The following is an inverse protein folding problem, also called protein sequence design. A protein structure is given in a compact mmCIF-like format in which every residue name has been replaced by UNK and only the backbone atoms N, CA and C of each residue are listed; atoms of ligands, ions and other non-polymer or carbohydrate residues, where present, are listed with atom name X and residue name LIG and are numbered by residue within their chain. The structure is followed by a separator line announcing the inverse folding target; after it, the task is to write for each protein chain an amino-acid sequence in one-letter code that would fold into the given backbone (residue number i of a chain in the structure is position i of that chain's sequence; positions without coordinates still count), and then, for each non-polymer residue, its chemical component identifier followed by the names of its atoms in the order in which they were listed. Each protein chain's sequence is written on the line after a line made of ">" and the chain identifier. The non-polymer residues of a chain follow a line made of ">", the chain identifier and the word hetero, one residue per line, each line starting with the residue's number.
data_IF_893380575981
#
_entry.id   IF_893380575981
#
_cell.length_a   1.000
_cell.length_b   1.000
_cell.length_c   1.000
_cell.angle_alpha   90.00
_cell.angle_beta   90.00
_cell.angle_gamma   90.00
#
_symmetry.space_group_name_H-M   'P 1'
#
loop_
_entity.id
_entity.type
_entity.pdbx_description
1 polymer ?
#
# COMPACT_ATOMS: atom_id res chain seq x y z
N UNK A 1 -21.68 -42.55 -8.82
CA UNK A 1 -20.46 -42.38 -8.96
C UNK A 1 -19.36 -42.97 -7.77
N UNK A 2 -18.45 -44.08 -8.16
CA UNK A 2 -17.48 -44.79 -7.51
C UNK A 2 -16.66 -43.92 -6.96
N UNK A 3 -16.05 -44.56 -5.64
CA UNK A 3 -15.07 -43.72 -5.18
C UNK A 3 -13.82 -43.14 -5.68
N UNK A 4 -13.10 -44.00 -7.15
CA UNK A 4 -12.69 -43.29 -7.64
C UNK A 4 -13.12 -42.17 -8.70
N UNK A 5 -14.14 -42.33 -9.40
CA UNK A 5 -14.59 -40.72 -9.81
C UNK A 5 -14.63 -39.87 -8.69
N UNK A 6 -14.96 -39.93 -7.56
CA UNK A 6 -14.88 -39.30 -6.49
C UNK A 6 -13.24 -38.65 -6.21
N UNK A 7 -12.40 -39.15 -6.17
CA UNK A 7 -10.84 -39.37 -5.37
C UNK A 7 -10.12 -38.67 -7.44
N UNK A 8 -10.62 -38.96 -7.82
CA UNK A 8 -10.00 -38.07 -9.18
C UNK A 8 -10.69 -36.85 -9.76
N UNK A 9 -12.09 -36.89 -9.42
CA UNK A 9 -12.32 -34.94 -9.39
C UNK A 9 -11.76 -34.34 -8.59
N UNK A 10 -11.44 -34.53 -7.34
CA UNK A 10 -10.74 -34.12 -6.14
C UNK A 10 -9.34 -33.44 -6.74
N UNK A 11 -8.74 -34.91 -7.32
CA UNK A 11 -7.50 -34.67 -8.30
C UNK A 11 -7.64 -33.32 -9.03
N UNK A 12 -8.64 -33.01 -10.27
CA UNK A 12 -8.84 -32.76 -10.96
C UNK A 12 -9.37 -31.08 -10.86
N UNK A 13 -9.80 -30.52 -8.62
CA UNK A 13 -9.93 -29.13 -8.79
C UNK A 13 -8.24 -28.88 -8.30
N UNK A 14 -8.16 -27.50 -9.68
CA UNK A 14 -6.92 -26.91 -9.31
C UNK A 14 -6.81 -26.07 -8.34
N UNK A 15 -5.74 -26.33 -6.70
CA UNK A 15 -5.88 -25.74 -5.81
C UNK A 15 -6.14 -24.07 -6.49
N UNK A 16 -7.75 -23.26 -6.22
CA UNK A 16 -7.10 -21.96 -6.17
C UNK A 16 -5.89 -21.17 -5.81
N UNK A 17 -5.25 -20.96 -6.58
CA UNK A 17 -3.50 -20.49 -6.57
C UNK A 17 -4.34 -19.11 -4.81
N UNK A 18 -3.71 -19.33 -3.68
CA UNK A 18 -4.11 -18.56 -2.38
C UNK A 18 -3.25 -17.17 -2.95
N UNK A 19 -4.68 -15.99 -3.47
CA UNK A 19 -3.36 -14.96 -3.58
C UNK A 19 -2.70 -14.45 -2.38
N UNK A 20 -1.17 -14.67 -2.87
CA UNK A 20 -0.55 -13.92 -2.20
C UNK A 20 -0.93 -12.76 -1.28
N UNK A 21 -1.43 -12.42 -0.20
CA UNK A 21 -1.72 -11.13 0.34
C UNK A 21 -0.77 -10.65 1.24
N UNK A 22 0.36 -10.57 0.90
CA UNK A 22 1.38 -10.42 1.88
C UNK A 22 1.58 -8.67 1.98
N UNK A 23 1.53 -8.20 1.08
CA UNK A 23 1.58 -6.73 0.56
C UNK A 23 0.77 -6.31 1.69
N UNK A 24 -0.82 -7.11 1.86
CA UNK A 24 -1.81 -6.49 2.40
C UNK A 24 -1.67 -6.46 3.89
N UNK A 25 -1.16 -7.87 4.06
CA UNK A 25 -0.97 -8.27 5.33
C UNK A 25 0.59 -7.22 6.00
N UNK A 26 1.07 -6.98 5.20
CA UNK A 26 2.40 -6.21 6.04
C UNK A 26 1.70 -4.65 6.33
N UNK A 27 1.26 -3.93 5.55
CA UNK A 27 0.02 -2.71 5.30
C UNK A 27 -0.58 -2.72 6.88
N UNK A 28 -1.16 -3.78 6.97
CA UNK A 28 -2.46 -3.92 8.28
C UNK A 28 -1.67 -3.52 9.66
N UNK A 29 -0.10 -4.45 9.60
CA UNK A 29 0.66 -4.33 10.60
C UNK A 29 0.95 -3.38 10.97
N UNK A 30 1.34 -2.58 9.75
CA UNK A 30 1.98 -1.05 9.74
C UNK A 30 1.51 -0.12 10.46
N UNK A 31 -0.42 -0.07 9.78
CA UNK A 31 -1.11 0.71 10.23
C UNK A 31 -1.67 0.51 11.65
N UNK A 32 -1.61 -1.09 12.05
CA UNK A 32 -2.00 -1.53 13.72
C UNK A 32 -0.28 -1.01 14.51
N UNK A 33 0.71 -0.89 13.97
CA UNK A 33 1.42 -0.38 14.52
C UNK A 33 1.67 1.37 15.03
N UNK A 34 1.37 2.10 14.11
CA UNK A 34 1.19 3.51 14.24
C UNK A 34 0.17 3.67 14.85
N UNK A 35 -0.73 3.17 14.75
CA UNK A 35 -1.81 3.55 15.97
C UNK A 35 -1.90 3.46 17.13
N UNK A 36 -0.83 2.41 17.37
CA UNK A 36 -0.60 2.06 18.45
C UNK A 36 0.64 2.64 19.18
N UNK A 37 1.08 3.22 18.58
CA UNK A 37 2.49 3.46 19.14
C UNK A 37 2.35 4.92 18.96
N UNK A 38 1.43 6.16 18.42
CA UNK A 38 1.11 7.24 17.93
C UNK A 38 -0.29 7.84 18.09
N UNK A 39 -0.80 7.49 19.32
CA UNK A 39 -1.90 7.28 19.09
C UNK A 39 -2.48 9.04 19.28
N UNK A 40 -2.17 10.22 19.15
CA UNK A 40 -2.50 11.43 19.15
C UNK A 40 -2.18 11.90 17.55
N UNK A 41 -1.30 10.79 17.14
CA UNK A 41 -1.45 11.37 15.47
C UNK A 41 -2.20 10.31 14.67
N UNK A 42 -3.37 9.52 15.16
CA UNK A 42 -4.35 8.56 14.79
C UNK A 42 -5.11 9.24 13.53
N UNK A 43 -5.52 8.66 12.48
CA UNK A 43 -6.37 9.50 11.17
C UNK A 43 -5.35 10.51 10.26
N UNK A 44 -4.32 10.50 10.96
CA UNK A 44 -3.26 11.21 10.13
C UNK A 44 -2.42 9.95 9.27
N UNK A 45 -2.44 8.98 8.86
CA UNK A 45 -1.88 7.99 8.33
C UNK A 45 -3.34 7.53 8.03
N UNK A 46 -3.12 7.23 6.70
CA UNK A 46 -4.65 6.78 6.17
C UNK A 46 -4.02 5.85 4.43
N UNK A 47 -4.90 4.89 4.26
CA UNK A 47 -4.81 4.36 3.07
C UNK A 47 -5.20 4.99 1.89
N UNK A 48 -4.68 4.82 0.65
CA UNK A 48 -5.80 4.99 -0.99
C UNK A 48 -5.56 3.60 -1.06
N UNK A 49 -7.15 3.34 -1.29
CA UNK A 49 -7.32 1.80 -2.04
C UNK A 49 -7.57 2.13 -3.02
N UNK A 50 -6.53 3.13 -4.51
CA UNK A 50 -6.96 3.64 -5.79
C UNK A 50 -6.38 1.60 -6.34
N UNK A 51 -6.07 0.50 -6.04
CA UNK A 51 -5.35 -0.73 -6.04
C UNK A 51 -6.47 -1.78 -6.79
N UNK A 52 -7.27 -1.34 -5.66
CA UNK A 52 -9.07 -2.52 -6.09
C UNK A 52 -9.35 -2.71 -7.53
N UNK A 53 -9.67 -4.17 -7.55
CA UNK A 53 -10.43 -4.19 -8.10
C UNK A 53 -11.61 -4.06 -8.30
N UNK A 54 -12.47 -3.84 -9.30
CA UNK A 54 -13.47 -2.90 -10.11
C UNK A 54 -13.87 -3.21 -11.06
N UNK A 55 -15.43 -2.94 -10.98
CA UNK A 55 -16.09 -2.69 -12.73
C UNK A 55 -15.72 -1.95 -13.36
N UNK A 56 -16.05 -2.04 -14.73
CA UNK A 56 -15.84 -0.89 -15.79
C UNK A 56 -16.45 0.18 -15.11
N UNK A 57 -17.43 0.38 -15.28
CA UNK A 57 -18.25 1.61 -14.96
C UNK A 57 -17.77 2.25 -13.61
N UNK A 58 -17.57 1.69 -12.45
CA UNK A 58 -17.03 2.10 -11.34
C UNK A 58 -16.04 2.92 -11.52
N UNK A 59 -14.95 1.99 -12.21
CA UNK A 59 -13.75 2.52 -12.65
C UNK A 59 -13.44 3.71 -13.63
N UNK A 60 -14.57 4.24 -14.58
CA UNK A 60 -15.14 5.23 -15.44
C UNK A 60 -15.20 6.13 -14.35
N UNK A 61 -16.37 6.16 -13.55
CA UNK A 61 -16.75 6.73 -12.43
C UNK A 61 -15.86 7.42 -11.82
N UNK A 62 -15.02 6.85 -10.82
CA UNK A 62 -13.79 6.97 -10.01
C UNK A 62 -13.07 7.64 -11.07
N UNK A 63 -12.68 7.06 -11.67
CA UNK A 63 -11.67 8.18 -12.84
C UNK A 63 -12.16 9.64 -12.99
N UNK A 64 -13.70 9.21 -13.30
CA UNK A 64 -13.51 11.39 -13.53
C UNK A 64 -13.96 11.81 -11.79
N UNK A 65 -13.90 10.78 -10.99
CA UNK A 65 -13.98 11.37 -9.54
C UNK A 65 -12.52 12.23 -9.19
N UNK A 66 -11.69 12.17 -10.36
CA UNK A 66 -10.35 12.10 -9.61
C UNK A 66 -9.27 11.25 -9.34
N UNK A 67 -9.63 9.90 -9.00
CA UNK A 67 -8.76 8.57 -8.89
C UNK A 67 -7.64 8.88 -9.98
N UNK A 68 -5.94 8.87 -9.43
CA UNK A 68 -4.82 9.16 -9.76
C UNK A 68 -4.64 7.76 -9.98
N UNK A 69 -4.14 7.07 -10.71
CA UNK A 69 -3.47 5.54 -10.78
C UNK A 69 -2.04 5.51 -10.37
N UNK A 70 -1.77 4.70 -9.18
CA UNK A 70 0.40 4.77 -8.62
C UNK A 70 0.23 5.96 -7.46
N UNK A 71 -0.78 6.34 -7.13
CA UNK A 71 -0.65 6.98 -5.73
C UNK A 71 -0.18 5.96 -4.22
N UNK A 72 0.95 6.54 -4.04
CA UNK A 72 1.26 5.52 -3.02
C UNK A 72 0.07 4.67 -1.75
N UNK A 73 0.37 4.04 -1.23
CA UNK A 73 -0.71 2.93 -0.67
C UNK A 73 -1.06 3.20 0.88
N UNK A 74 0.18 4.17 1.54
CA UNK A 74 -0.53 5.37 2.56
C UNK A 74 0.07 6.52 2.74
N UNK A 75 -0.89 7.42 3.09
CA UNK A 75 -0.23 8.81 3.14
C UNK A 75 0.17 9.11 4.90
N UNK A 76 0.97 9.40 5.21
CA UNK A 76 0.87 9.86 6.48
C UNK A 76 1.10 12.03 6.42
N UNK A 77 -0.16 12.56 6.72
CA UNK A 77 -0.34 13.70 6.34
C UNK A 77 0.00 14.48 7.83
N UNK A 78 1.27 14.26 8.03
CA UNK A 78 1.93 15.25 8.92
C UNK A 78 3.10 15.98 8.27
N UNK A 79 3.41 17.10 8.27
CA UNK A 79 4.58 17.79 7.67
C UNK A 79 5.86 17.91 9.03
N UNK A 80 7.01 18.00 8.56
CA UNK A 80 8.40 17.96 9.52
C UNK A 80 8.92 19.13 8.58
N UNK A 81 10.90 19.50 9.38
CA UNK A 81 11.45 20.17 8.90
C UNK A 81 11.40 20.29 7.41
N UNK A 82 11.65 19.32 6.56
CA UNK A 82 11.78 19.29 5.02
C UNK A 82 10.75 19.15 4.17
N UNK A 83 9.61 18.50 4.84
CA UNK A 83 8.76 18.12 3.94
C UNK A 83 7.67 18.05 4.33
N UNK A 84 6.34 17.94 3.79
CA UNK A 84 4.88 18.60 3.93
C UNK A 84 3.80 17.28 4.23
N UNK A 85 4.42 16.59 3.58
CA UNK A 85 4.04 14.66 3.76
C UNK A 85 5.09 13.77 3.63
N UNK A 86 4.76 12.22 4.07
CA UNK A 86 5.23 11.09 3.74
C UNK A 86 4.20 10.34 3.18
N UNK A 87 5.34 10.00 1.83
CA UNK A 87 4.24 8.73 1.23
C UNK A 87 4.64 7.73 1.01
N UNK A 88 3.85 6.75 1.41
CA UNK A 88 4.06 5.28 1.51
C UNK A 88 3.88 4.51 0.84
N UNK A 89 4.90 3.76 -0.12
CA UNK A 89 4.33 2.58 -1.02
C UNK A 89 4.89 1.35 -0.27
N UNK A 90 3.78 0.06 0.13
CA UNK A 90 3.76 -0.83 0.26
C UNK A 90 4.57 -1.88 -0.72
N UNK A 91 5.27 -2.83 -0.86
CA UNK A 91 5.72 -3.61 -1.69
C UNK A 91 6.27 -5.03 -0.52
N UNK A 92 5.95 -6.45 -1.48
CA UNK A 92 6.58 -7.52 -1.03
C UNK A 92 8.15 -7.50 -1.01
N UNK A 93 8.84 -8.11 -0.14
CA UNK A 93 10.68 -8.27 -0.57
C UNK A 93 10.83 -8.45 -2.24
N UNK A 94 10.47 -9.06 -2.95
CA UNK A 94 10.48 -9.21 -4.38
C UNK A 94 9.84 -8.07 -5.40
N UNK A 95 9.00 -7.15 -4.55
CA UNK A 95 7.58 -6.38 -5.36
C UNK A 95 8.10 -5.43 -5.82
N UNK A 96 7.80 -4.98 -6.98
CA UNK A 96 8.20 -3.59 -8.09
C UNK A 96 7.19 -2.78 -8.11
N UNK A 97 7.90 -1.42 -7.92
CA UNK A 97 6.64 -0.25 -8.41
C UNK A 97 5.87 -0.69 -9.97
N UNK A 98 5.38 -0.40 -10.21
CA UNK A 98 4.52 -0.20 -11.52
C UNK A 98 5.15 0.85 -12.00
N UNK A 99 5.08 1.30 -13.38
CA UNK A 99 5.17 2.34 -13.85
C UNK A 99 4.65 3.67 -13.89
N UNK A 100 3.11 3.05 -13.61
CA UNK A 100 2.53 4.00 -13.06
C UNK A 100 2.95 4.84 -11.43
N UNK A 101 3.45 4.01 -10.88
CA UNK A 101 4.10 4.56 -9.50
C UNK A 101 5.10 5.42 -9.36
N UNK A 102 6.07 5.23 -10.18
CA UNK A 102 7.05 5.58 -10.89
C UNK A 102 6.72 6.69 -11.20
N UNK A 103 6.06 7.17 -12.17
CA UNK A 103 5.70 8.19 -12.36
C UNK A 103 4.80 9.28 -12.00
N UNK A 104 4.19 8.84 -10.81
CA UNK A 104 3.81 9.74 -9.72
C UNK A 104 4.87 9.98 -8.52
N UNK A 105 5.24 9.16 -8.12
CA UNK A 105 6.33 9.43 -7.60
C UNK A 105 7.50 10.46 -8.40
N UNK A 106 7.62 10.43 -9.09
CA UNK A 106 8.70 11.28 -9.93
C UNK A 106 7.61 12.55 -10.17
N UNK A 107 6.53 13.15 -10.41
CA UNK A 107 5.76 14.01 -10.27
C UNK A 107 5.62 14.23 -8.87
N UNK A 108 5.39 14.30 -7.63
CA UNK A 108 5.03 14.58 -6.42
C UNK A 108 6.18 14.91 -5.82
N UNK A 109 7.26 14.37 -5.78
CA UNK A 109 8.80 14.83 -5.46
C UNK A 109 9.54 15.86 -6.39
N UNK A 110 8.76 16.09 -6.92
CA UNK A 110 9.66 17.13 -8.45
C UNK A 110 10.33 18.17 -7.97
N UNK A 111 9.23 19.08 -6.61
CA UNK A 111 10.04 20.44 -6.05
C UNK A 111 10.62 20.00 -4.80
N UNK A 112 10.93 18.82 -4.24
CA UNK A 112 10.83 18.36 -2.68
C UNK A 112 10.18 18.65 -1.85
N UNK A 113 9.02 18.61 -2.06
CA UNK A 113 7.65 19.55 -0.90
C UNK A 113 7.39 17.58 -0.06
N UNK A 114 7.46 16.72 -0.88
CA UNK A 114 7.37 15.53 -0.39
C UNK A 114 8.08 14.72 -0.13
N UNK A 115 8.12 13.36 1.04
CA UNK A 115 9.33 12.33 1.18
C UNK A 115 8.44 11.21 0.63
N UNK A 116 8.79 10.36 -0.68
CA UNK A 116 8.41 9.21 -1.17
C UNK A 116 9.22 8.23 -0.77
N UNK A 117 8.87 6.93 0.05
CA UNK A 117 8.98 5.83 0.56
C UNK A 117 8.59 4.49 -0.07
N UNK A 118 9.86 3.23 -0.61
CA UNK A 118 8.73 1.88 -0.62
C UNK A 118 9.39 1.21 0.75
N UNK A 119 8.30 0.59 1.23
CA UNK A 119 8.30 -0.16 2.77
C UNK A 119 8.26 -1.62 1.96
N UNK A 120 9.03 -2.17 3.20
CA UNK A 120 8.86 -3.65 1.86
C UNK A 120 8.73 -4.51 3.53
N UNK A 121 8.44 -4.05 4.48
CA UNK A 121 8.20 -4.64 6.04
C UNK A 121 8.09 -4.26 6.38
N UNK A 122 7.19 -4.51 7.90
CA UNK A 122 6.93 -3.56 9.24
C UNK A 122 8.26 -2.84 9.72
N UNK A 123 9.11 -3.42 10.06
CA UNK A 123 10.88 -2.77 10.51
C UNK A 123 11.30 -1.48 9.45
N UNK A 124 11.18 -1.99 8.17
CA UNK A 124 11.31 -0.53 6.76
C UNK A 124 9.85 0.43 7.49
N UNK A 125 9.21 0.32 7.64
CA UNK A 125 7.79 1.38 8.04
C UNK A 125 8.22 1.96 9.29
N UNK A 126 8.79 1.12 10.24
CA UNK A 126 9.00 1.65 11.54
C UNK A 126 10.23 2.67 11.78
N UNK A 127 11.20 2.04 10.72
CA UNK A 127 12.27 3.13 10.68
C UNK A 127 12.12 4.56 9.64
N UNK A 128 11.62 4.57 8.77
CA UNK A 128 11.03 5.46 8.04
C UNK A 128 9.93 6.86 8.69
N UNK A 129 9.17 6.33 9.27
CA UNK A 129 8.21 6.52 10.10
C UNK A 129 8.79 7.58 11.20
N UNK A 130 9.26 6.75 11.88
CA UNK A 130 10.23 7.35 13.18
C UNK A 130 11.42 8.01 12.98
N UNK A 131 12.42 7.77 11.72
CA UNK A 131 12.84 8.84 11.32
C UNK A 131 12.40 10.14 10.64
N UNK A 132 11.26 10.16 10.00
CA UNK A 132 10.41 11.48 9.89
C UNK A 132 9.84 12.44 10.33
N UNK A 133 9.12 11.67 11.86
CA UNK A 133 8.61 12.12 12.76
C UNK A 133 9.45 12.40 13.73
N UNK A 134 10.93 12.10 13.79
CA UNK A 134 12.16 12.98 14.42
C UNK A 134 12.23 14.27 13.91
N UNK A 135 12.17 14.53 12.57
CA UNK A 135 13.34 15.62 12.14
C UNK A 135 11.83 16.91 12.49
N UNK A 136 11.73 17.11 13.49
CA UNK A 136 10.30 17.88 13.72
C UNK A 136 10.73 19.58 13.54
N UNK A 137 11.91 19.34 14.09
CA UNK A 137 12.51 21.01 14.40
C UNK A 137 13.73 21.07 13.68
#
# INVERSE_FOLDING_TARGET
>A
MTLEEMLSKERKQKKKQKHNDEEHRIQCACVKYFNLKYPKLKGRLFAVPNGGRRDAVTAAKLKAEGVIAGIADLILLKSNRDYGALLIEMKTPVGRQSDSQKEWQKIICENGEYKYVVCRSLDDFIREVDSYLKNTE
#
